data_IF_941623214084
#
_entry.id   IF_941623214084
#
_cell.length_a   1.000
_cell.length_b   1.000
_cell.length_c   1.000
_cell.angle_alpha   90.00
_cell.angle_beta   90.00
_cell.angle_gamma   90.00
#
_symmetry.space_group_name_H-M   'P 1'
#
loop_
_entity.id
_entity.type
_entity.pdbx_description
1 polymer ?
#
# COMPACT_ATOMS: atom_id res chain seq x y z
N UNK A 1 11.80 18.40 18.22
CA UNK A 1 11.44 17.08 18.43
C UNK A 1 11.34 16.15 17.10
N UNK A 2 12.15 15.31 16.92
CA UNK A 2 12.55 14.47 16.00
C UNK A 2 11.43 13.65 15.75
N UNK A 3 10.17 13.33 15.43
CA UNK A 3 9.03 12.72 15.27
C UNK A 3 9.67 11.30 14.31
N UNK A 4 9.79 10.05 14.94
CA UNK A 4 9.71 9.20 14.19
C UNK A 4 9.11 8.50 13.36
N UNK A 5 9.66 8.10 12.15
CA UNK A 5 8.36 8.40 11.09
C UNK A 5 7.88 6.56 10.73
N UNK A 6 6.92 6.98 10.29
CA UNK A 6 5.80 5.55 10.36
C UNK A 6 6.52 4.78 8.82
N UNK A 7 6.68 3.54 8.98
CA UNK A 7 7.02 2.97 7.60
C UNK A 7 5.55 2.15 7.03
N UNK A 8 5.07 2.92 6.53
CA UNK A 8 3.66 2.07 6.06
C UNK A 8 4.19 0.62 5.14
N UNK A 9 3.23 -0.14 4.89
CA UNK A 9 3.91 -1.85 4.52
C UNK A 9 3.12 -1.52 3.18
N UNK A 10 4.14 -2.15 1.89
CA UNK A 10 4.10 -1.67 0.27
C UNK A 10 2.70 -1.90 0.05
N UNK A 11 1.42 -2.80 0.60
CA UNK A 11 0.91 -3.77 0.34
C UNK A 11 -0.50 -2.38 1.02
N UNK A 12 -0.49 -1.25 1.73
CA UNK A 12 -1.39 -0.07 1.67
C UNK A 12 -1.34 0.52 0.69
N UNK A 13 -2.49 1.54 1.10
CA UNK A 13 -2.09 2.70 -0.49
C UNK A 13 -0.98 3.62 0.00
N UNK A 14 -1.02 4.01 0.67
CA UNK A 14 0.41 4.99 1.06
C UNK A 14 1.50 4.54 1.02
N UNK A 15 1.61 3.51 1.77
CA UNK A 15 2.86 2.33 1.87
C UNK A 15 3.44 2.35 -0.06
N UNK A 16 2.46 1.85 -0.87
CA UNK A 16 2.80 1.83 -2.29
C UNK A 16 3.35 3.42 -2.57
N UNK A 17 2.21 3.93 -2.28
CA UNK A 17 2.96 5.59 -3.29
C UNK A 17 4.19 6.07 -2.58
N UNK A 18 4.52 6.04 -1.45
CA UNK A 18 5.29 6.41 -0.85
C UNK A 18 6.66 5.34 -1.00
N UNK A 19 6.79 4.49 -1.40
CA UNK A 19 7.35 3.09 -2.13
C UNK A 19 7.93 3.60 -3.20
N UNK A 20 6.86 3.95 -4.50
CA UNK A 20 7.11 4.58 -6.08
C UNK A 20 7.89 5.64 -5.92
N UNK A 21 7.26 6.72 -4.79
CA UNK A 21 8.55 8.13 -4.58
C UNK A 21 9.74 7.84 -4.23
N UNK A 22 10.04 7.20 -3.38
CA UNK A 22 11.11 6.49 -2.92
C UNK A 22 12.53 5.69 -3.47
N UNK A 23 11.75 4.82 -4.35
CA UNK A 23 11.99 3.53 -5.02
C UNK A 23 13.33 4.26 -5.80
N UNK A 24 14.65 4.14 -6.00
CA UNK A 24 15.81 4.36 -6.69
C UNK A 24 15.87 3.82 -7.97
N UNK A 25 14.97 2.15 -8.64
CA UNK A 25 14.91 2.41 -9.30
C UNK A 25 14.00 2.87 -10.53
N UNK A 26 13.43 3.73 -10.09
CA UNK A 26 12.38 4.92 -10.96
C UNK A 26 13.05 5.87 -11.10
N UNK A 27 13.08 5.40 -12.74
CA UNK A 27 14.01 6.80 -13.35
C UNK A 27 13.18 7.98 -13.85
N UNK A 28 12.11 7.50 -14.36
CA UNK A 28 10.85 8.62 -14.88
C UNK A 28 10.18 8.38 -13.45
N UNK A 29 9.73 9.15 -12.46
CA UNK A 29 8.80 9.85 -11.21
C UNK A 29 7.54 10.19 -12.72
N UNK A 30 6.49 10.18 -12.37
CA UNK A 30 5.48 10.59 -12.81
C UNK A 30 4.25 10.80 -11.89
N UNK A 31 3.89 11.86 -12.12
CA UNK A 31 2.41 12.56 -11.11
C UNK A 31 1.53 10.88 -11.01
N UNK A 32 0.88 10.52 -10.30
CA UNK A 32 0.32 9.00 -9.69
C UNK A 32 -1.07 9.53 -8.96
N UNK A 33 -1.86 8.83 -9.46
CA UNK A 33 -3.23 9.12 -8.17
C UNK A 33 -2.97 7.66 -7.88
N UNK A 34 -3.44 7.18 -6.64
CA UNK A 34 -3.98 6.14 -5.44
C UNK A 34 -4.91 5.18 -6.89
N UNK A 35 -4.61 4.08 -6.89
CA UNK A 35 -5.16 3.30 -8.10
C UNK A 35 -4.76 2.02 -7.40
N UNK A 36 -5.57 0.51 -7.68
CA UNK A 36 -5.58 -0.54 -7.26
C UNK A 36 -4.48 -1.18 -7.97
N UNK A 37 -3.92 -0.65 -9.20
CA UNK A 37 -3.02 -1.36 -9.91
C UNK A 37 -1.34 -1.12 -9.38
N UNK A 38 -1.34 -0.43 -8.89
CA UNK A 38 0.17 0.24 -7.83
C UNK A 38 0.31 -0.43 -6.96
N UNK A 39 -0.65 -0.72 -6.21
CA UNK A 39 -0.43 -2.32 -5.23
C UNK A 39 -0.09 -3.44 -5.47
N UNK A 40 0.89 -4.10 -4.79
CA UNK A 40 1.45 -5.44 -4.93
C UNK A 40 0.22 -6.70 -5.27
N UNK A 41 0.64 -7.23 -6.38
CA UNK A 41 -0.56 -8.25 -6.74
C UNK A 41 -0.46 -9.15 -5.85
N UNK A 42 -1.68 -10.17 -5.92
CA UNK A 42 -1.72 -11.16 -4.95
C UNK A 42 -1.03 -12.51 -6.05
N UNK A 43 -0.57 -13.74 -5.14
CA UNK A 43 0.27 -14.83 -5.24
C UNK A 43 -0.59 -15.51 -6.02
N UNK A 44 -2.18 -15.78 -5.51
CA UNK A 44 -3.33 -16.48 -5.89
C UNK A 44 -3.79 -16.10 -7.27
N UNK A 45 -4.00 -16.80 -8.23
CA UNK A 45 -4.91 -16.27 -8.83
C UNK A 45 -6.06 -16.67 -8.70
N UNK A 46 -7.08 -15.61 -9.18
CA UNK A 46 -8.75 -15.79 -8.49
C UNK A 46 -9.11 -15.18 -10.33
N UNK A 47 -10.52 -15.48 -10.33
CA UNK A 47 -11.36 -15.83 -11.41
C UNK A 47 -11.55 -14.80 -11.74
N UNK A 48 -11.54 -13.94 -11.53
CA UNK A 48 -12.09 -12.21 -12.10
C UNK A 48 -11.71 -11.45 -11.40
N UNK A 49 -11.58 -10.35 -11.93
CA UNK A 49 -11.24 -8.64 -11.55
C UNK A 49 -11.42 -8.38 -10.95
N UNK A 50 -12.90 -8.55 -10.59
CA UNK A 50 -13.86 -7.83 -9.46
C UNK A 50 -13.45 -9.11 -7.78
N UNK A 51 -13.05 -10.21 -7.95
CA UNK A 51 -12.94 -10.91 -7.17
C UNK A 51 -10.71 -10.15 -6.80
N UNK A 52 -10.08 -10.13 -7.25
CA UNK A 52 -9.07 -9.71 -7.33
C UNK A 52 -9.01 -8.53 -7.12
N UNK A 53 -9.55 -7.48 -7.23
CA UNK A 53 -9.99 -6.24 -6.29
C UNK A 53 -10.55 -6.48 -5.24
N UNK A 54 -11.09 -6.99 -5.03
CA UNK A 54 -11.75 -7.22 -3.50
C UNK A 54 -10.97 -7.99 -2.69
N UNK A 55 -9.99 -8.91 -2.72
CA UNK A 55 -9.16 -9.55 -2.37
C UNK A 55 -7.83 -8.21 -1.80
N UNK A 56 -7.40 -7.73 -2.89
CA UNK A 56 -6.87 -6.70 -2.80
C UNK A 56 -7.26 -5.54 -1.72
N UNK A 57 -8.01 -4.99 -1.58
CA UNK A 57 -8.62 -3.77 -0.69
C UNK A 57 -8.65 -4.95 -0.03
N UNK A 58 -9.42 -5.64 0.88
CA UNK A 58 -9.26 -6.23 1.88
C UNK A 58 -7.83 -6.59 2.90
N UNK A 59 -6.87 -7.24 1.81
CA UNK A 59 -5.27 -7.13 2.57
C UNK A 59 -5.20 -5.71 2.56
N UNK A 60 -5.20 -4.76 2.09
CA UNK A 60 -4.86 -3.59 1.99
C UNK A 60 -5.67 -2.75 3.51
N UNK A 61 -6.33 -3.28 3.32
CA UNK A 61 -6.98 -2.59 4.48
C UNK A 61 -6.99 -3.43 5.67
N UNK A 62 -6.18 -4.57 6.07
CA UNK A 62 -6.26 -5.42 7.18
C UNK A 62 -4.40 -4.65 7.51
N UNK A 63 -3.58 -4.68 5.86
CA UNK A 63 -2.44 -4.03 6.34
C UNK A 63 -2.22 -2.71 6.87
N UNK A 64 -3.24 -2.03 6.99
CA UNK A 64 -3.54 -0.53 7.05
C UNK A 64 -3.97 -0.12 8.78
N UNK A 65 -4.59 -1.38 9.13
CA UNK A 65 -5.60 -1.73 10.44
C UNK A 65 -4.29 -2.27 11.70
N UNK A 66 -3.49 -3.16 10.77
CA UNK A 66 -2.43 -4.16 11.78
C UNK A 66 -1.06 -2.50 11.61
N UNK A 67 -1.21 -1.73 10.90
CA UNK A 67 -0.36 -0.47 11.04
C UNK A 67 -0.68 0.04 12.00
N UNK A 68 -2.10 1.31 11.97
CA UNK A 68 -2.60 2.15 12.97
C UNK A 68 -2.65 1.14 14.41
N UNK A 69 -2.69 -0.15 14.32
CA UNK A 69 -2.85 -0.63 16.33
C UNK A 69 -1.09 -0.95 16.84
N UNK A 70 0.02 -1.04 15.45
CA UNK A 70 0.97 -1.65 15.64
C UNK A 70 1.75 0.24 16.33
N UNK A 71 1.46 1.03 15.34
CA UNK A 71 1.95 2.06 16.05
C UNK A 71 1.40 3.43 16.78
N UNK A 72 0.29 2.54 17.80
CA UNK A 72 -0.97 3.22 18.09
C UNK A 72 -1.64 4.84 17.29
N UNK A 73 -1.48 5.08 16.30
CA UNK A 73 -2.06 5.58 15.66
C UNK A 73 -3.02 6.34 16.46
N UNK A 74 -3.50 7.52 16.60
CA UNK A 74 -5.02 8.16 17.01
C UNK A 74 -5.50 8.48 15.50
N UNK A 75 -6.86 8.00 15.95
CA UNK A 75 -7.57 9.21 14.71
C UNK A 75 -8.33 9.97 14.91
#
# INVERSE_FOLDING_TARGET
>A
MDLQLIKFPSETMLGTLVNYVTNPKQRDLKPMKANIGIVPTLTTKLKSKTEKNLAIYSRTIKKLKETIKKYQIKL
#
